data_IF_878507122043
#
_entry.id   IF_878507122043
#
_cell.length_a   1.000
_cell.length_b   1.000
_cell.length_c   1.000
_cell.angle_alpha   90.00
_cell.angle_beta   90.00
_cell.angle_gamma   90.00
#
_symmetry.space_group_name_H-M   'P 1'
#
loop_
_entity.id
_entity.type
_entity.pdbx_description
1 polymer ?
#
# COMPACT_ATOMS: atom_id res chain seq x y z
N UNK A 1 -14.61 -20.05 25.18
CA UNK A 1 -14.04 -20.03 23.70
C UNK A 1 -13.31 -18.63 23.69
N UNK A 2 -11.79 -18.57 23.94
CA UNK A 2 -11.04 -17.52 23.45
C UNK A 2 -11.54 -16.61 21.97
N UNK A 3 -11.08 -15.66 21.97
CA UNK A 3 -11.70 -14.78 21.28
C UNK A 3 -10.78 -14.18 20.55
N UNK A 4 -10.21 -15.72 19.43
CA UNK A 4 -8.89 -15.29 19.47
C UNK A 4 -9.21 -14.72 17.80
N UNK A 5 -8.26 -13.64 17.63
CA UNK A 5 -8.28 -13.18 16.42
C UNK A 5 -7.71 -13.73 15.38
N UNK A 6 -8.05 -13.23 14.03
CA UNK A 6 -8.14 -13.84 12.45
C UNK A 6 -6.96 -13.40 12.27
N UNK A 7 -6.42 -13.89 11.26
CA UNK A 7 -5.07 -13.77 10.06
C UNK A 7 -5.12 -12.24 9.77
N UNK A 8 -3.79 -11.40 9.76
CA UNK A 8 -4.16 -10.30 8.92
C UNK A 8 -4.28 -9.18 9.89
N UNK A 9 -4.69 -7.61 9.17
CA UNK A 9 -4.70 -6.49 10.42
C UNK A 9 -5.57 -6.71 11.75
N UNK A 10 -5.21 -6.76 12.40
CA UNK A 10 -5.97 -5.89 13.87
C UNK A 10 -7.05 -5.18 13.64
N UNK A 11 -8.29 -5.77 14.09
CA UNK A 11 -9.28 -5.38 13.73
C UNK A 11 -9.42 -3.43 14.22
N UNK A 12 -9.78 -2.60 12.52
CA UNK A 12 -9.94 -1.40 13.18
C UNK A 12 -10.35 -0.68 14.85
N UNK A 13 -11.43 -1.52 14.85
CA UNK A 13 -11.76 -0.85 16.06
C UNK A 13 -11.70 -1.71 17.75
N UNK A 14 -10.52 -2.50 17.72
CA UNK A 14 -10.01 -2.91 18.77
C UNK A 14 -8.22 -1.70 18.78
N UNK A 15 -7.95 -1.56 17.44
CA UNK A 15 -6.94 -0.65 16.98
C UNK A 15 -7.11 0.51 17.43
N UNK A 16 -8.18 1.32 17.19
CA UNK A 16 -8.47 2.60 17.56
C UNK A 16 -8.79 2.70 19.05
N UNK A 17 -8.94 1.58 19.63
CA UNK A 17 -8.94 1.94 21.14
C UNK A 17 -7.60 1.83 21.26
N UNK A 18 -6.93 1.33 21.12
CA UNK A 18 -5.53 0.89 21.49
C UNK A 18 -4.40 2.42 21.38
N UNK A 19 -4.93 2.65 19.64
CA UNK A 19 -4.24 4.29 19.29
C UNK A 19 -4.73 5.58 20.24
N UNK A 20 -6.10 5.42 21.24
CA UNK A 20 -6.46 6.37 21.65
C UNK A 20 -6.05 6.63 22.98
N UNK A 21 -5.06 5.61 23.18
CA UNK A 21 -4.00 5.85 24.84
C UNK A 21 -2.96 5.59 24.53
N UNK A 22 -2.31 5.86 22.96
CA UNK A 22 -0.84 5.96 23.07
C UNK A 22 -0.66 7.31 23.90
N UNK A 23 0.68 7.40 23.98
CA UNK A 23 1.25 8.52 24.98
C UNK A 23 1.98 9.50 24.36
N UNK A 24 1.44 10.46 23.41
CA UNK A 24 1.89 10.94 22.59
C UNK A 24 1.89 12.70 23.00
N UNK A 25 2.56 12.46 24.11
CA UNK A 25 2.50 14.52 24.46
C UNK A 25 3.71 15.31 24.15
N UNK A 26 4.37 14.85 23.03
CA UNK A 26 5.48 15.15 22.34
C UNK A 26 5.00 16.71 21.26
N UNK A 27 5.59 18.04 22.03
CA UNK A 27 4.86 19.02 20.71
C UNK A 27 5.31 18.61 19.18
N UNK A 28 6.43 18.40 19.38
CA UNK A 28 7.54 18.10 17.59
C UNK A 28 6.72 17.23 16.95
N UNK A 29 5.25 16.39 17.79
CA UNK A 29 4.64 15.24 16.80
C UNK A 29 3.12 16.07 15.93
N UNK A 30 3.79 16.28 15.08
CA UNK A 30 2.32 16.69 13.86
C UNK A 30 1.46 15.72 13.85
N UNK A 31 1.53 14.48 13.28
CA UNK A 31 0.88 13.56 12.69
C UNK A 31 1.30 12.07 13.63
N UNK A 32 0.58 11.72 14.69
CA UNK A 32 0.59 10.36 15.46
C UNK A 32 -0.01 9.36 15.29
N UNK A 33 0.30 8.48 15.79
CA UNK A 33 -0.71 6.92 15.01
C UNK A 33 -2.51 7.41 14.64
N UNK A 34 -2.97 6.59 14.08
CA UNK A 34 -4.01 6.75 13.73
C UNK A 34 -4.79 5.63 12.85
N UNK A 35 -6.04 5.53 12.46
CA UNK A 35 -6.49 4.89 11.26
C UNK A 35 -6.23 5.25 9.89
N UNK A 36 -5.89 4.70 9.21
CA UNK A 36 -5.56 5.35 7.49
C UNK A 36 -4.39 6.26 7.92
N UNK A 37 -4.12 6.37 8.84
CA UNK A 37 -2.62 6.87 8.79
C UNK A 37 -1.11 6.36 8.83
N UNK A 38 -0.44 6.58 7.70
CA UNK A 38 0.48 5.22 7.20
C UNK A 38 1.47 5.66 7.64
N UNK A 39 1.55 7.15 8.35
CA UNK A 39 2.79 7.53 8.58
C UNK A 39 2.73 8.47 9.95
N UNK A 40 3.99 8.22 10.95
CA UNK A 40 4.34 9.31 12.07
C UNK A 40 4.66 10.63 11.24
N UNK A 41 4.61 11.75 11.33
CA UNK A 41 5.28 12.90 11.48
C UNK A 41 5.83 13.80 12.36
N UNK A 42 7.00 14.39 12.39
CA UNK A 42 7.83 14.77 13.37
C UNK A 42 8.52 16.32 13.06
N UNK A 43 8.30 17.24 13.82
CA UNK A 43 8.95 18.23 13.65
C UNK A 43 10.40 18.43 13.75
N UNK A 44 11.15 18.42 12.90
CA UNK A 44 12.86 18.14 13.36
C UNK A 44 13.54 19.95 12.89
N UNK A 45 12.61 20.78 13.05
CA UNK A 45 12.76 22.17 12.07
C UNK A 45 12.18 22.53 11.40
N UNK A 46 13.69 22.56 10.42
CA UNK A 46 14.03 23.00 9.02
C UNK A 46 12.84 22.41 8.13
N UNK A 47 13.15 20.50 8.09
CA UNK A 47 12.05 20.01 7.71
C UNK A 47 11.32 19.32 8.41
N UNK A 48 10.29 18.70 8.08
CA UNK A 48 9.61 17.46 8.66
C UNK A 48 10.40 16.07 8.63
N UNK A 49 10.34 15.38 9.81
CA UNK A 49 10.76 14.23 9.08
C UNK A 49 9.38 13.25 9.46
N UNK A 50 9.29 12.39 8.38
CA UNK A 50 8.01 11.26 8.13
C UNK A 50 8.85 9.82 8.83
N UNK A 51 7.99 9.18 9.09
CA UNK A 51 8.32 8.12 9.89
C UNK A 51 7.79 6.89 9.48
N UNK A 52 7.70 5.46 8.86
CA UNK A 52 6.99 4.46 8.63
C UNK A 52 8.02 3.61 9.32
N UNK A 53 7.08 2.26 9.43
CA UNK A 53 7.93 1.28 9.83
C UNK A 53 6.82 -0.03 9.69
N UNK A 54 7.09 -1.16 8.50
CA UNK A 54 6.43 -2.10 8.15
C UNK A 54 7.15 -3.53 7.82
N UNK A 55 6.45 -4.51 8.56
CA UNK A 55 7.09 -5.65 7.98
C UNK A 55 6.29 -6.87 6.79
N UNK A 56 7.34 -7.51 5.96
CA UNK A 56 6.65 -8.01 5.43
C UNK A 56 5.92 -9.67 5.94
N UNK A 57 5.24 -10.20 5.59
CA UNK A 57 4.53 -11.24 6.26
C UNK A 57 4.14 -12.39 4.96
N UNK A 58 3.69 -11.80 4.06
CA UNK A 58 3.08 -13.07 3.20
C UNK A 58 3.57 -13.35 1.94
N UNK A 59 4.91 -12.52 1.45
CA UNK A 59 5.85 -12.77 0.40
C UNK A 59 6.89 -13.55 0.79
N UNK A 60 7.30 -14.51 0.15
CA UNK A 60 8.36 -16.10 0.36
C UNK A 60 9.77 -15.52 -0.91
N UNK A 61 9.54 -15.10 -1.33
CA UNK A 61 10.61 -14.39 -2.13
C UNK A 61 10.88 -12.96 -2.59
N UNK A 62 12.12 -12.59 -2.75
CA UNK A 62 11.95 -10.87 -3.30
C UNK A 62 12.13 -10.16 -2.01
N UNK A 63 12.40 -10.51 -0.74
CA UNK A 63 11.51 -9.78 0.47
C UNK A 63 12.75 -9.01 0.96
N UNK A 64 13.95 -8.49 0.44
CA UNK A 64 14.08 -7.34 0.49
C UNK A 64 13.82 -6.25 -0.62
N UNK A 65 13.35 -6.83 -1.86
CA UNK A 65 12.81 -5.81 -2.17
C UNK A 65 11.73 -5.38 -2.19
N UNK A 66 10.96 -6.31 -1.48
CA UNK A 66 9.55 -5.73 -0.77
C UNK A 66 9.63 -4.85 0.54
N UNK A 67 10.40 -4.98 1.29
CA UNK A 67 10.56 -4.55 2.06
C UNK A 67 10.85 -2.89 2.09
N UNK A 68 11.40 -2.64 0.98
CA UNK A 68 12.30 -1.39 0.72
C UNK A 68 11.15 -0.42 0.08
N UNK A 69 10.49 -1.08 -1.02
CA UNK A 69 9.38 -0.42 -1.88
C UNK A 69 8.32 0.15 -0.86
N UNK A 70 7.62 -1.06 -0.15
CA UNK A 70 6.37 -0.94 0.65
C UNK A 70 6.55 0.46 1.34
N UNK A 71 7.76 0.16 2.09
CA UNK A 71 8.27 0.91 3.26
C UNK A 71 8.22 2.86 2.30
N UNK A 72 8.72 2.70 1.37
CA UNK A 72 8.96 3.98 0.38
C UNK A 72 7.11 4.48 -0.17
N UNK A 73 6.65 3.31 -0.40
CA UNK A 73 5.35 3.47 -0.98
C UNK A 73 4.49 4.43 0.49
N UNK A 74 4.44 4.11 1.27
CA UNK A 74 4.03 4.69 2.95
C UNK A 74 4.62 6.20 2.94
N UNK A 75 6.17 6.31 2.28
CA UNK A 75 6.74 7.77 2.83
C UNK A 75 6.24 8.45 1.91
N UNK A 76 5.77 8.05 0.67
CA UNK A 76 5.53 8.83 -0.75
C UNK A 76 4.28 9.69 -0.56
N UNK A 77 3.35 8.68 0.14
CA UNK A 77 1.58 9.04 0.10
C UNK A 77 1.95 10.20 0.83
N UNK A 78 2.93 10.80 1.46
CA UNK A 78 2.92 12.22 2.19
C UNK A 78 3.89 13.35 1.40
N UNK A 79 4.10 13.05 0.29
CA UNK A 79 4.90 13.82 -0.23
C UNK A 79 6.76 13.53 0.11
N UNK A 80 6.96 13.23 0.95
CA UNK A 80 8.30 13.30 1.05
C UNK A 80 9.06 12.46 0.46
N UNK A 81 10.47 12.36 0.80
CA UNK A 81 11.14 11.82 -0.12
C UNK A 81 11.93 11.04 0.82
N UNK A 82 12.37 9.44 0.82
CA UNK A 82 12.94 7.93 1.33
C UNK A 82 14.14 8.51 1.58
N UNK A 83 14.67 8.79 2.67
CA UNK A 83 16.03 8.69 3.01
C UNK A 83 17.18 7.84 3.42
N UNK A 84 15.79 7.42 4.76
CA UNK A 84 17.40 6.22 5.80
C UNK A 84 16.87 5.07 5.71
N UNK A 85 17.01 4.24 6.19
CA UNK A 85 16.48 2.81 6.32
C UNK A 85 17.33 2.08 7.67
N UNK A 86 16.08 1.88 8.67
CA UNK A 86 17.06 0.64 9.45
C UNK A 86 16.29 -0.87 8.81
N UNK A 87 16.99 -1.74 9.09
CA UNK A 87 15.88 -3.25 9.10
C UNK A 87 16.11 -4.06 10.09
N UNK A 88 15.17 -4.87 10.24
CA UNK A 88 15.52 -5.91 11.44
C UNK A 88 15.02 -7.39 10.33
N UNK A 89 16.24 -8.22 10.42
CA UNK A 89 15.84 -9.66 9.87
C UNK A 89 15.51 -10.17 11.14
N UNK A 90 14.89 -11.24 11.48
CA UNK A 90 14.38 -12.62 11.74
C UNK A 90 14.23 -13.73 11.56
N UNK A 91 15.06 -14.36 11.16
CA UNK A 91 15.53 -15.80 10.84
C UNK A 91 15.47 -16.88 11.80
N UNK A 92 15.02 -17.95 11.03
CA UNK A 92 14.28 -19.34 11.39
C UNK A 92 15.69 -20.20 11.55
N UNK A 93 15.74 -20.73 13.01
CA UNK A 93 16.67 -21.86 13.44
C UNK A 93 16.53 -22.96 12.40
N UNK A 94 18.00 -23.82 12.09
CA UNK A 94 17.97 -24.48 11.20
C UNK A 94 17.72 -24.82 10.16
N UNK A 95 17.23 -23.59 9.74
CA UNK A 95 16.89 -23.31 7.93
C UNK A 95 17.63 -22.22 7.28
N UNK A 96 18.29 -21.38 8.32
CA UNK A 96 18.89 -19.93 7.88
C UNK A 96 20.37 -20.43 7.26
N UNK A 97 20.48 -19.96 5.89
CA UNK A 97 21.97 -20.19 5.47
C UNK A 97 22.73 -18.63 4.99
N UNK A 98 23.95 -18.62 5.03
CA UNK A 98 24.52 -17.33 4.37
C UNK A 98 24.20 -16.65 3.30
N UNK A 99 24.13 -17.83 2.17
CA UNK A 99 23.46 -17.39 1.05
C UNK A 99 22.08 -16.80 1.28
N UNK A 100 21.05 -16.98 1.82
CA UNK A 100 19.64 -16.64 2.51
C UNK A 100 20.25 -15.18 2.75
N UNK A 101 20.53 -14.69 3.74
CA UNK A 101 20.96 -13.41 4.56
C UNK A 101 21.81 -12.78 3.35
N UNK A 102 22.66 -12.81 2.72
CA UNK A 102 23.10 -12.43 1.77
C UNK A 102 22.31 -11.99 0.71
N UNK A 103 21.64 -13.06 -0.09
CA UNK A 103 20.35 -12.76 -0.51
C UNK A 103 19.21 -11.65 -0.52
N UNK A 104 18.54 -11.64 0.90
CA UNK A 104 17.91 -10.75 1.44
C UNK A 104 18.25 -9.18 1.27
N UNK A 105 19.77 -9.57 2.13
CA UNK A 105 20.63 -8.12 2.01
C UNK A 105 21.12 -7.28 1.10
N UNK A 106 21.40 -7.84 -0.15
CA UNK A 106 21.75 -7.93 -2.12
C UNK A 106 20.56 -6.97 -2.26
N UNK A 107 19.20 -8.07 -2.04
CA UNK A 107 18.10 -7.15 -2.78
C UNK A 107 17.92 -5.78 -1.55
N UNK A 108 18.11 -6.02 -0.21
CA UNK A 108 17.74 -4.37 0.18
C UNK A 108 18.78 -3.51 -0.37
N UNK A 109 19.89 -4.05 -0.26
CA UNK A 109 20.61 -3.22 -1.08
C UNK A 109 20.51 -2.60 -2.14
N UNK A 110 20.06 -3.35 -3.27
CA UNK A 110 19.60 -2.84 -4.86
C UNK A 110 18.71 -1.83 -4.67
N UNK A 111 17.61 -2.37 -4.09
CA UNK A 111 16.34 -1.95 -3.90
C UNK A 111 16.56 -0.04 -3.65
N UNK A 112 17.37 0.06 -1.97
CA UNK A 112 18.16 1.01 -1.92
C UNK A 112 18.73 2.01 -2.59
N UNK A 113 19.61 1.48 -3.62
CA UNK A 113 20.27 2.38 -4.37
C UNK A 113 19.27 2.30 -5.48
N UNK A 114 18.58 1.82 -6.25
CA UNK A 114 17.29 2.42 -7.19
C UNK A 114 16.73 3.54 -6.24
N UNK A 115 16.40 3.41 -5.43
CA UNK A 115 15.48 4.47 -4.65
C UNK A 115 16.45 5.77 -4.13
N UNK A 116 17.77 5.91 -4.51
CA UNK A 116 18.61 6.51 -3.59
C UNK A 116 18.49 6.54 -2.08
N UNK A 117 18.27 5.19 -1.29
CA UNK A 117 17.89 5.30 0.22
C UNK A 117 19.23 5.00 0.92
N UNK A 118 19.97 5.64 1.58
CA UNK A 118 21.02 5.17 2.40
C UNK A 118 20.25 4.29 3.57
N UNK A 119 21.18 2.95 3.68
CA UNK A 119 21.49 2.10 5.03
C UNK A 119 21.88 2.71 6.06
N UNK A 120 21.09 3.06 6.77
CA UNK A 120 21.77 3.72 8.47
C UNK A 120 22.35 2.54 9.37
N UNK A 121 21.25 1.51 9.59
CA UNK A 121 21.72 0.50 10.40
C UNK A 121 20.90 -0.37 10.34
N UNK A 122 20.36 -1.12 11.50
CA UNK A 122 19.67 -2.39 11.46
C UNK A 122 20.03 -3.50 12.51
N UNK A 123 19.29 -4.38 12.62
CA UNK A 123 19.51 -5.78 13.23
C UNK A 123 19.17 -7.17 12.68
N UNK A 124 20.37 -8.18 12.87
CA UNK A 124 20.04 -9.00 11.85
C UNK A 124 19.94 -10.56 13.16
N UNK A 125 19.13 -11.32 13.33
CA UNK A 125 19.53 -12.61 14.11
C UNK A 125 18.50 -13.84 13.56
N UNK A 126 19.27 -14.93 14.55
CA UNK A 126 18.66 -16.02 13.81
C UNK A 126 18.21 -16.60 15.16
N UNK A 127 16.25 -16.81 14.91
CA UNK A 127 15.39 -16.72 16.18
C UNK A 127 14.63 -18.24 16.25
N UNK A 128 14.48 -18.64 17.10
CA UNK A 128 13.57 -20.00 17.41
C UNK A 128 11.97 -19.47 17.14
N UNK A 129 10.88 -20.35 16.50
CA UNK A 129 10.15 -20.74 16.56
C UNK A 129 9.10 -19.88 15.28
N UNK A 130 9.95 -19.77 14.57
CA UNK A 130 9.70 -18.85 12.71
C UNK A 130 9.96 -20.39 12.02
N UNK A 131 9.02 -20.39 10.97
CA UNK A 131 9.17 -21.03 9.85
C UNK A 131 9.75 -20.88 8.88
N UNK A 132 9.84 -19.34 8.54
CA UNK A 132 10.23 -18.36 7.40
C UNK A 132 10.91 -16.96 8.10
N UNK A 133 11.92 -16.46 7.41
CA UNK A 133 12.44 -14.88 7.61
C UNK A 133 11.10 -14.09 7.86
N UNK A 134 11.23 -13.40 8.74
CA UNK A 134 10.62 -12.06 8.99
C UNK A 134 11.42 -10.92 9.00
N UNK A 135 11.54 -10.07 7.98
CA UNK A 135 11.64 -8.82 7.98
C UNK A 135 10.98 -7.33 8.25
N UNK A 136 11.58 -6.24 9.01
CA UNK A 136 11.06 -5.30 9.10
C UNK A 136 11.66 -4.07 8.61
N UNK A 137 11.24 -3.47 7.70
CA UNK A 137 11.78 -2.05 7.24
C UNK A 137 10.99 -0.74 8.47
N UNK A 138 12.58 -0.20 8.60
CA UNK A 138 11.81 1.29 9.58
C UNK A 138 12.43 2.50 8.60
N UNK A 139 12.16 2.95 7.74
CA UNK A 139 12.08 4.00 7.04
C UNK A 139 12.05 5.62 7.01
N UNK A 140 12.80 6.71 6.93
CA UNK A 140 12.52 7.79 7.48
C UNK A 140 12.61 8.52 6.35
N UNK A 141 11.93 9.74 5.70
CA UNK A 141 11.87 10.45 4.59
C UNK A 141 11.72 11.86 5.20
N UNK A 142 12.03 12.98 4.35
CA UNK A 142 11.93 14.27 4.47
C UNK A 142 10.65 14.81 3.70
N UNK A 143 10.41 16.09 4.15
CA UNK A 143 9.37 16.95 3.49
C UNK A 143 9.83 18.23 3.83
N UNK A 144 9.52 19.30 3.08
CA UNK A 144 9.01 20.74 3.51
C UNK A 144 7.76 21.04 4.36
N UNK A 145 7.56 21.44 5.17
CA UNK A 145 6.69 21.85 5.88
C UNK A 145 5.64 22.36 5.18
N UNK A 146 5.61 22.76 3.92
CA UNK A 146 4.62 23.01 3.48
C UNK A 146 3.92 22.44 2.05
N UNK A 147 5.09 21.55 1.64
CA UNK A 147 4.70 20.18 0.97
C UNK A 147 4.22 19.19 1.58
N UNK A 148 3.74 18.87 3.06
CA UNK A 148 3.36 17.89 3.30
C UNK A 148 2.03 17.66 2.87
N UNK A 149 1.87 16.40 2.28
CA UNK A 149 0.70 15.89 2.46
C UNK A 149 0.16 14.70 3.50
N UNK A 150 -1.23 14.73 3.84
CA UNK A 150 -1.86 13.76 4.37
C UNK A 150 -3.08 13.40 4.16
N UNK A 151 -4.22 12.46 4.53
CA UNK A 151 -4.85 11.91 4.97
C UNK A 151 -5.93 13.10 4.66
N UNK A 152 -6.03 13.76 5.79
CA UNK A 152 -6.90 14.65 6.23
C UNK A 152 -6.73 15.85 5.09
N UNK A 153 -6.00 15.81 4.08
CA UNK A 153 -6.21 17.12 2.91
C UNK A 153 -7.53 16.84 1.93
N UNK A 154 -8.05 16.18 1.89
CA UNK A 154 -8.84 15.47 0.97
C UNK A 154 -9.71 16.90 1.45
N UNK A 155 -10.73 16.93 0.06
CA UNK A 155 -11.69 18.44 0.58
C UNK A 155 -12.67 17.79 -0.26
N UNK A 156 -14.34 18.29 -0.40
CA UNK A 156 -15.27 18.03 -1.12
C UNK A 156 -14.93 18.86 -2.30
N UNK A 157 -15.47 18.10 -3.51
CA UNK A 157 -14.86 18.52 -5.16
C UNK A 157 -14.00 18.25 -5.47
N UNK A 158 -12.98 17.84 -4.54
CA UNK A 158 -11.43 16.79 -5.30
C UNK A 158 -11.97 15.56 -6.01
N UNK A 159 -11.32 15.20 -6.88
CA UNK A 159 -11.39 14.19 -8.15
C UNK A 159 -10.53 12.87 -7.17
N UNK A 160 -11.38 11.60 -7.55
CA UNK A 160 -10.30 10.43 -6.92
C UNK A 160 -9.71 9.94 -7.78
N UNK A 161 -8.55 9.78 -7.94
CA UNK A 161 -7.69 8.93 -8.99
C UNK A 161 -7.00 7.88 -8.69
N UNK A 162 -6.69 6.56 -9.69
CA UNK A 162 -5.98 5.37 -9.05
C UNK A 162 -5.32 5.47 -10.34
N UNK A 163 -3.58 5.23 -10.02
CA UNK A 163 -3.02 4.61 -10.68
C UNK A 163 -3.07 3.44 -10.86
N UNK A 164 -2.38 2.49 -11.94
CA UNK A 164 -1.82 1.24 -12.55
C UNK A 164 -3.00 0.36 -12.47
N UNK A 165 -4.16 0.57 -11.81
CA UNK A 165 -4.80 -0.85 -11.16
C UNK A 165 -4.89 -1.60 -10.07
N UNK A 166 -5.68 -2.15 -9.51
CA UNK A 166 -5.33 -3.50 -9.03
C UNK A 166 -6.56 -4.69 -9.31
N UNK A 167 -5.61 -5.84 -8.47
CA UNK A 167 -4.90 -5.76 -7.68
C UNK A 167 -3.54 -6.20 -8.35
N UNK A 168 -2.29 -5.50 -8.03
CA UNK A 168 -1.24 -5.78 -8.89
C UNK A 168 -0.31 -6.64 -7.68
N UNK A 169 -0.02 -6.44 -6.91
CA UNK A 169 0.73 -7.80 -5.63
C UNK A 169 -0.22 -8.99 -5.61
N UNK A 170 -1.61 -9.17 -5.19
CA UNK A 170 -2.10 -10.30 -5.08
C UNK A 170 -2.19 -10.85 -6.61
N UNK A 171 -2.07 -10.64 -7.53
CA UNK A 171 -1.59 -10.94 -8.66
C UNK A 171 -0.94 -12.24 -9.12
N UNK A 172 0.86 -11.27 -8.62
CA UNK A 172 2.22 -11.97 -8.28
C UNK A 172 2.23 -12.63 -7.47
N UNK A 173 1.47 -12.46 -5.96
CA UNK A 173 1.36 -13.84 -4.92
C UNK A 173 0.64 -14.89 -5.43
N UNK A 174 -0.56 -14.89 -5.96
CA UNK A 174 -1.00 -15.80 -6.48
C UNK A 174 -0.34 -17.07 -7.44
N UNK A 175 0.41 -15.90 -8.49
CA UNK A 175 1.11 -16.55 -9.44
C UNK A 175 2.00 -17.30 -8.73
N UNK A 176 2.67 -17.11 -7.79
CA UNK A 176 4.22 -17.28 -7.46
C UNK A 176 3.56 -18.74 -6.73
N UNK A 177 2.72 -18.61 -5.56
CA UNK A 177 2.28 -19.39 -4.38
C UNK A 177 1.67 -20.38 -4.99
N UNK A 178 0.63 -19.98 -5.86
CA UNK A 178 -0.10 -21.52 -6.38
C UNK A 178 -0.38 -21.50 -7.91
N UNK A 179 0.87 -21.63 -8.74
CA UNK A 179 1.43 -21.85 -9.99
C UNK A 179 0.59 -23.00 -10.43
N UNK A 180 0.41 -24.40 -10.63
CA UNK A 180 -0.06 -25.46 -10.67
C UNK A 180 -1.64 -25.27 -10.54
N UNK A 181 -2.16 -24.36 -9.84
CA UNK A 181 -3.75 -23.96 -9.67
C UNK A 181 -3.90 -22.95 -10.93
N UNK A 182 -3.06 -22.16 -11.46
CA UNK A 182 -3.20 -21.28 -11.99
C UNK A 182 -2.75 -21.72 -14.01
N UNK A 183 -2.40 -22.78 -13.43
CA UNK A 183 -1.61 -23.72 -15.10
C UNK A 183 -2.93 -24.26 -15.99
N UNK A 184 -4.29 -24.44 -15.49
CA UNK A 184 -5.39 -25.08 -15.84
C UNK A 184 -5.61 -23.78 -16.37
N UNK A 185 -5.70 -22.74 -16.27
CA UNK A 185 -6.39 -21.35 -17.16
C UNK A 185 -5.69 -20.72 -17.22
N UNK A 186 -4.45 -20.40 -17.62
CA UNK A 186 -3.50 -19.85 -18.12
C UNK A 186 -2.59 -20.05 -18.47
N UNK A 187 -1.86 -19.68 -19.67
CA UNK A 187 -0.77 -20.15 -20.56
C UNK A 187 0.25 -19.86 -19.84
N UNK A 188 1.75 -20.51 -20.23
CA UNK A 188 3.11 -20.72 -19.51
C UNK A 188 3.18 -18.59 -19.86
N UNK A 189 3.28 -18.23 -20.48
CA UNK A 189 3.16 -16.36 -20.77
C UNK A 189 2.71 -15.84 -19.95
N UNK A 190 1.74 -15.96 -19.68
CA UNK A 190 0.71 -15.21 -19.06
C UNK A 190 0.65 -15.33 -17.21
N UNK A 191 0.82 -16.57 -17.17
CA UNK A 191 1.18 -17.47 -16.15
C UNK A 191 3.22 -16.02 -15.41
N UNK A 192 4.05 -15.95 -16.81
CA UNK A 192 4.98 -15.82 -15.98
C UNK A 192 4.36 -13.84 -15.75
N UNK A 193 4.25 -13.51 -16.91
CA UNK A 193 3.60 -11.83 -17.18
C UNK A 193 2.58 -11.67 -15.39
N UNK A 194 1.73 -12.81 -14.86
CA UNK A 194 1.47 -12.46 -13.53
C UNK A 194 2.84 -12.34 -12.49
N UNK A 195 3.24 -13.40 -12.58
CA UNK A 195 4.57 -12.99 -11.86
C UNK A 195 5.61 -11.92 -11.71
N UNK A 196 5.62 -11.65 -13.25
CA UNK A 196 6.55 -10.39 -13.09
C UNK A 196 5.42 -8.94 -12.61
N UNK A 197 4.55 -8.74 -12.30
CA UNK A 197 3.67 -7.99 -12.15
C UNK A 197 4.00 -7.20 -10.84
N UNK A 198 5.19 -7.55 -9.84
CA UNK A 198 6.30 -7.01 -8.37
C UNK A 198 7.08 -6.13 -9.34
N UNK A 199 7.47 -6.13 -10.77
CA UNK A 199 8.40 -5.41 -11.89
C UNK A 199 7.55 -4.49 -12.59
N UNK A 200 6.52 -5.17 -13.14
CA UNK A 200 5.98 -4.62 -14.33
C UNK A 200 4.44 -4.51 -14.12
N UNK A 201 3.45 -3.97 -13.56
CA UNK A 201 3.49 -2.56 -13.61
C UNK A 201 4.26 -2.09 -12.08
N UNK A 202 4.58 -2.96 -10.94
CA UNK A 202 5.44 -2.78 -9.71
C UNK A 202 4.83 -2.28 -8.49
N UNK A 203 5.42 -2.51 -7.35
CA UNK A 203 5.33 -2.47 -6.28
C UNK A 203 5.11 -0.92 -5.72
N UNK A 204 6.05 -0.27 -6.28
CA UNK A 204 6.50 1.30 -6.33
C UNK A 204 5.71 2.17 -6.53
N UNK A 205 5.18 3.21 -6.22
CA UNK A 205 4.40 4.03 -6.29
C UNK A 205 5.09 6.04 -5.92
N UNK A 206 6.12 5.68 -5.64
CA UNK A 206 7.16 6.93 -5.14
C UNK A 206 7.35 7.80 -6.88
N UNK A 207 7.49 7.07 -7.63
CA UNK A 207 7.32 7.98 -8.95
C UNK A 207 5.98 8.35 -9.26
N UNK A 208 5.09 7.68 -9.56
CA UNK A 208 3.83 7.68 -9.34
C UNK A 208 3.50 9.38 -8.68
N UNK A 209 3.88 9.50 -7.61
CA UNK A 209 3.65 10.24 -6.35
C UNK A 209 4.04 11.73 -6.71
N UNK A 210 5.41 11.17 -7.34
CA UNK A 210 6.06 12.69 -7.52
C UNK A 210 5.84 13.47 -9.23
N UNK A 211 5.36 12.35 -9.78
CA UNK A 211 4.71 12.98 -10.98
C UNK A 211 3.69 13.79 -10.45
N UNK A 212 2.79 13.19 -9.61
CA UNK A 212 1.34 13.74 -9.79
C UNK A 212 1.47 15.25 -8.58
N UNK A 213 2.00 15.14 -7.86
CA UNK A 213 2.58 16.47 -7.03
C UNK A 213 2.63 17.18 -7.90
N UNK A 214 4.19 17.18 -8.68
CA UNK A 214 4.98 18.51 -9.70
C UNK A 214 3.53 18.62 -11.11
N UNK A 215 2.82 17.85 -11.20
CA UNK A 215 1.71 18.25 -11.76
C UNK A 215 0.71 18.93 -11.31
N UNK A 216 0.35 18.63 -10.10
CA UNK A 216 -1.24 19.23 -9.63
C UNK A 216 -0.81 19.44 -8.44
N UNK A 217 -2.27 19.73 -7.61
CA UNK A 217 -2.84 20.41 -6.31
C UNK A 217 -3.26 19.00 -5.88
N UNK A 218 -2.22 17.94 -5.66
CA UNK A 218 -2.70 16.98 -4.54
C UNK A 218 -2.80 17.13 -3.45
N UNK A 219 -4.11 16.55 -2.66
CA UNK A 219 -4.50 16.98 -1.31
C UNK A 219 -4.25 15.67 -0.62
N UNK A 220 -4.64 14.64 -1.09
CA UNK A 220 -4.14 13.66 0.07
C UNK A 220 -3.46 12.45 -0.65
N UNK A 221 -3.17 11.16 -0.46
CA UNK A 221 -2.92 10.40 -1.07
C UNK A 221 -2.57 8.93 -0.06
N UNK A 222 -3.10 8.11 -0.67
CA UNK A 222 -3.23 6.54 0.08
C UNK A 222 -2.57 5.26 -0.52
N UNK A 223 -2.03 4.52 -0.78
CA UNK A 223 -1.34 2.92 -1.08
C UNK A 223 -2.04 2.14 -0.87
N UNK A 224 -3.34 1.76 -1.56
CA UNK A 224 -4.29 0.34 -1.26
C UNK A 224 -3.20 -0.79 -0.89
N UNK A 225 -3.27 -1.73 0.70
CA UNK A 225 -2.40 -2.77 0.60
C UNK A 225 -3.63 -3.73 1.20
N UNK A 226 -2.94 -4.43 2.51
CA UNK A 226 -4.36 -5.33 3.07
C UNK A 226 -5.64 -4.94 2.90
N UNK A 227 -6.61 -5.86 2.28
CA UNK A 227 -8.06 -5.41 1.95
C UNK A 227 -8.26 -4.45 0.67
N UNK A 228 -6.92 -4.38 -0.17
CA UNK A 228 -7.41 -3.43 -1.50
C UNK A 228 -7.69 -2.45 -1.67
N UNK A 229 -8.59 -2.06 -2.62
CA UNK A 229 -8.89 -0.41 -2.68
C UNK A 229 -9.86 -0.27 -2.14
N UNK A 230 -11.00 -1.40 -1.56
CA UNK A 230 -12.05 -1.03 -0.96
C UNK A 230 -11.48 -0.55 0.57
N UNK A 231 -10.63 -1.11 1.12
CA UNK A 231 -9.93 -1.10 2.31
C UNK A 231 -9.07 0.62 2.12
N UNK A 232 -8.61 0.61 1.58
CA UNK A 232 -7.63 2.17 1.43
C UNK A 232 -9.01 3.43 1.14
N UNK A 233 -9.38 3.14 0.59
CA UNK A 233 -11.33 4.06 0.10
C UNK A 233 -11.72 4.34 1.65
N UNK A 234 -12.07 3.01 2.54
CA UNK A 234 -12.38 3.16 3.78
C UNK A 234 -11.34 4.32 4.64
N UNK A 235 -10.33 3.93 4.35
CA UNK A 235 -9.16 4.20 5.32
C UNK A 235 -9.12 6.06 4.89
N UNK A 236 -9.32 5.93 3.94
CA UNK A 236 -8.89 7.41 3.26
C UNK A 236 -10.33 8.45 3.91
N UNK A 237 -11.52 7.53 3.94
CA UNK A 237 -12.76 8.34 3.88
C UNK A 237 -12.69 8.73 5.61
N UNK A 238 -12.29 7.94 6.57
CA UNK A 238 -12.24 7.57 8.33
C UNK A 238 -11.33 8.81 8.49
N UNK A 239 -9.78 8.70 7.59
CA UNK A 239 -8.72 9.77 7.76
C UNK A 239 -9.11 11.13 7.90
N UNK A 240 -9.80 11.35 6.44
CA UNK A 240 -10.04 12.48 6.18
C UNK A 240 -11.76 13.52 6.60
N UNK A 241 -12.32 12.46 7.33
CA UNK A 241 -13.41 12.51 8.05
C UNK A 241 -14.69 13.16 6.92
N UNK A 242 -14.21 12.27 5.51
CA UNK A 242 -15.24 12.66 4.35
C UNK A 242 -16.27 12.07 3.55
N UNK A 243 -16.99 11.94 3.00
CA UNK A 243 -17.66 10.91 2.12
C UNK A 243 -17.33 10.70 0.47
N UNK A 244 -16.83 9.65 0.45
CA UNK A 244 -15.73 9.15 -1.10
C UNK A 244 -17.32 8.37 -2.22
N UNK A 245 -17.42 9.26 -2.89
CA UNK A 245 -18.17 8.54 -4.26
C UNK A 245 -17.64 8.34 -5.26
N UNK A 246 -17.65 6.80 -5.98
CA UNK A 246 -16.87 5.75 -6.87
C UNK A 246 -18.03 4.93 -7.61
N UNK A 247 -17.59 5.51 -8.93
CA UNK A 247 -17.64 4.63 -9.89
C UNK A 247 -17.57 3.25 -10.30
N UNK A 248 -17.43 2.01 -9.32
CA UNK A 248 -17.04 0.63 -9.81
C UNK A 248 -16.14 0.68 -11.22
N UNK A 249 -17.17 0.69 -11.76
CA UNK A 249 -16.91 0.39 -13.08
C UNK A 249 -15.82 1.13 -14.15
N UNK A 250 -15.18 2.02 -13.62
CA UNK A 250 -13.62 3.07 -13.79
C UNK A 250 -12.45 2.42 -13.20
N UNK A 251 -12.82 1.48 -12.46
CA UNK A 251 -11.89 1.39 -11.58
C UNK A 251 -10.89 0.35 -12.45
N UNK A 252 -9.58 0.36 -13.09
CA UNK A 252 -8.85 -0.22 -13.76
C UNK A 252 -8.65 -1.45 -13.32
N UNK A 253 -9.06 -2.47 -13.71
CA UNK A 253 -8.85 -4.15 -12.83
C UNK A 253 -7.83 -4.65 -14.68
N UNK A 254 -6.99 -4.88 -14.62
CA UNK A 254 -5.78 -5.68 -15.68
C UNK A 254 -6.86 -6.94 -16.27
N UNK A 255 -6.75 -7.26 -17.19
CA UNK A 255 -7.38 -8.53 -17.37
C UNK A 255 -6.58 -9.51 -17.05
N UNK A 256 -5.63 -10.05 -17.23
CA UNK A 256 -5.14 -11.12 -16.28
C UNK A 256 -5.03 -11.08 -15.02
N UNK A 257 -5.00 -9.77 -14.08
CA UNK A 257 -5.44 -9.50 -12.74
C UNK A 257 -6.65 -10.43 -12.35
N UNK A 258 -8.10 -10.13 -13.04
CA UNK A 258 -9.36 -10.21 -13.19
C UNK A 258 -8.91 -11.85 -13.43
N UNK A 259 -8.54 -12.36 -14.28
CA UNK A 259 -8.29 -13.90 -14.71
C UNK A 259 -7.93 -14.49 -13.24
N UNK A 260 -6.51 -14.37 -12.94
CA UNK A 260 -5.87 -14.74 -11.83
C UNK A 260 -6.89 -14.55 -10.49
N UNK A 261 -7.82 -13.69 -10.34
CA UNK A 261 -8.63 -13.62 -8.74
C UNK A 261 -9.60 -14.26 -8.81
N UNK A 262 -10.38 -14.56 -10.64
CA UNK A 262 -11.47 -15.47 -10.89
C UNK A 262 -11.41 -16.92 -10.35
N UNK A 263 -9.71 -17.63 -10.97
CA UNK A 263 -9.11 -18.54 -10.59
C UNK A 263 -10.04 -19.22 -9.16
N UNK A 264 -9.76 -18.06 -8.03
CA UNK A 264 -9.73 -18.74 -6.79
C UNK A 264 -10.87 -17.70 -6.19
N UNK A 265 -12.03 -17.05 -7.15
CA UNK A 265 -13.32 -16.66 -6.35
C UNK A 265 -12.99 -15.61 -5.72
N UNK A 266 -11.99 -14.56 -5.85
CA UNK A 266 -11.54 -13.18 -4.83
C UNK A 266 -12.14 -12.29 -5.89
N UNK A 267 -12.46 -11.23 -4.95
CA UNK A 267 -12.91 -10.05 -5.34
C UNK A 267 -11.71 -8.87 -5.21
N UNK A 268 -11.11 -8.49 -7.00
CA UNK A 268 -10.23 -7.88 -7.39
C UNK A 268 -9.83 -6.29 -6.18
N UNK A 269 -11.17 -5.92 -6.11
CA UNK A 269 -11.43 -4.88 -4.88
C UNK A 269 -10.58 -4.44 -3.99
N UNK A 270 -11.16 -6.14 -3.27
CA UNK A 270 -10.54 -6.69 -1.98
C UNK A 270 -9.58 -7.38 -1.94
N UNK A 271 -8.71 -7.62 -2.70
CA UNK A 271 -7.42 -8.08 -2.62
C UNK A 271 -6.00 -7.16 -2.41
N UNK A 272 -4.98 -7.40 -1.90
CA UNK A 272 -3.80 -6.88 -1.14
C UNK A 272 -3.50 -6.32 -2.58
N UNK A 273 -3.02 -4.76 -2.75
CA UNK A 273 -2.80 -4.54 -4.26
C UNK A 273 -1.67 -3.30 -3.79
N UNK A 274 -0.77 -3.69 -2.97
CA UNK A 274 0.41 -2.78 -3.21
C UNK A 274 0.66 -2.50 -4.77
N UNK A 275 1.22 -1.43 -5.50
CA UNK A 275 1.88 -0.88 -6.13
C UNK A 275 0.70 -0.23 -6.59
N UNK A 276 -0.56 0.28 -6.57
CA UNK A 276 -1.64 1.25 -7.07
C UNK A 276 -1.14 2.56 -6.03
N UNK A 277 -1.88 3.77 -6.54
CA UNK A 277 -1.89 4.91 -5.86
C UNK A 277 -2.71 5.51 -5.80
N UNK A 278 -3.56 5.73 -4.66
CA UNK A 278 -4.92 6.40 -4.54
C UNK A 278 -4.60 8.02 -3.98
N UNK A 279 -5.23 8.68 -4.93
CA UNK A 279 -5.31 10.05 -4.98
C UNK A 279 -6.52 11.39 -4.66
N UNK A 280 -6.42 12.64 -3.78
CA UNK A 280 -7.45 13.28 -4.05
C UNK A 280 -6.53 14.41 -4.85
N UNK A 281 -6.95 15.04 -5.33
CA UNK A 281 -7.05 16.20 -6.54
C UNK A 281 -7.67 17.28 -6.51
N UNK A 282 -7.30 18.30 -6.47
CA UNK A 282 -7.83 19.67 -6.94
C UNK A 282 -8.82 18.88 -8.15
N UNK A 283 -10.28 19.55 -8.46
CA UNK A 283 -10.74 19.12 -9.61
C UNK A 283 -10.22 20.38 -10.72
N UNK A 284 -9.79 21.61 -10.89
CA UNK A 284 -9.32 21.99 -11.90
C UNK A 284 -7.55 21.36 -11.96
N UNK A 285 -7.20 20.69 -11.48
CA UNK A 285 -5.74 20.07 -12.14
C UNK A 285 -5.89 18.65 -11.97
N UNK A 286 -7.09 18.07 -11.95
CA UNK A 286 -7.01 16.50 -12.11
C UNK A 286 -6.84 16.04 -13.29
N UNK A 287 -7.01 16.51 -14.12
CA UNK A 287 -6.66 16.21 -15.63
C UNK A 287 -5.31 16.28 -16.37
N UNK A 288 -4.85 17.27 -15.69
CA UNK A 288 -3.50 17.45 -16.22
C UNK A 288 -2.69 16.57 -14.88
N UNK A 289 -2.76 16.34 -13.63
CA UNK A 289 -1.90 15.00 -13.29
C UNK A 289 -2.58 13.92 -13.70
N UNK A 290 -3.20 13.60 -14.35
CA UNK A 290 -3.85 12.40 -14.95
C UNK A 290 -3.06 12.11 -16.14
N UNK A 291 -2.57 13.22 -17.27
CA UNK A 291 -2.04 13.28 -18.30
C UNK A 291 -0.54 13.09 -18.27
N UNK A 292 -0.33 14.14 -17.24
CA UNK A 292 1.19 13.48 -16.58
C UNK A 292 1.33 12.58 -16.18
N UNK A 293 0.54 11.52 -15.70
CA UNK A 293 0.97 9.88 -15.18
C UNK A 293 0.76 9.58 -16.68
N UNK A 294 0.03 9.56 -17.32
CA UNK A 294 -0.35 8.84 -18.32
C UNK A 294 0.96 8.96 -19.54
N UNK A 295 1.39 10.63 -19.32
CA UNK A 295 2.72 10.57 -20.42
C UNK A 295 3.99 10.05 -19.71
N UNK A 296 3.98 9.37 -18.74
CA UNK A 296 4.96 8.71 -18.66
C UNK A 296 4.84 7.51 -17.76
N UNK A 297 3.60 6.40 -18.96
CA UNK A 297 3.35 5.31 -19.32
C UNK A 297 2.80 4.80 -18.23
N UNK A 298 2.07 5.94 -17.06
CA UNK A 298 1.46 5.10 -15.62
C UNK A 298 0.20 5.54 -15.87
N UNK A 299 -0.73 3.94 -16.27
CA UNK A 299 -2.18 4.44 -16.43
C UNK A 299 -2.65 4.98 -15.22
N UNK A 300 -3.88 5.98 -15.39
CA UNK A 300 -4.69 6.67 -13.97
C UNK A 300 -5.95 7.10 -14.73
N UNK A 301 -6.70 6.43 -13.68
CA UNK A 301 -8.25 6.47 -13.87
C UNK A 301 -8.92 7.48 -12.66
N UNK A 302 -10.07 8.23 -13.07
CA UNK A 302 -10.76 8.65 -12.43
C UNK A 302 -12.06 8.02 -12.16
N UNK A 303 -11.90 7.46 -10.57
CA UNK A 303 -13.02 6.99 -10.13
C UNK A 303 -14.23 7.59 -9.77
N UNK A 304 -13.82 8.97 -9.47
CA UNK A 304 -15.45 9.45 -8.36
C UNK A 304 -14.93 10.98 -7.89
N UNK A 305 -15.54 11.04 -6.78
CA UNK A 305 -15.41 12.49 -6.30
C UNK A 305 -15.13 12.75 -4.58
N UNK A 306 -14.54 13.34 -3.84
CA UNK A 306 -14.59 13.77 -2.20
C UNK A 306 -16.11 14.05 -2.34
N UNK A 307 -16.97 13.68 -1.31
CA UNK A 307 -18.59 14.58 -1.36
C UNK A 307 -18.65 15.27 -0.36
N UNK A 308 -19.75 15.86 0.36
CA UNK A 308 -19.88 16.42 1.81
C UNK A 308 -20.35 15.51 2.25
N UNK A 309 -20.64 15.13 3.30
CA UNK A 309 -21.07 14.02 4.48
C UNK A 309 -20.48 13.65 4.94
N UNK A 310 -20.70 12.37 6.35
CA UNK A 310 -19.77 11.89 7.26
C UNK A 310 -19.11 10.76 6.39
N UNK A 311 -18.18 10.02 6.78
CA UNK A 311 -17.11 9.73 6.36
C UNK A 311 -17.90 8.08 6.08
N UNK A 312 -17.02 7.89 5.00
CA UNK A 312 -17.92 6.57 4.10
C UNK A 312 -17.77 6.55 2.94
N UNK A 313 -17.67 5.19 2.17
CA UNK A 313 -17.51 5.05 0.93
C UNK A 313 -18.79 4.45 -0.11
N UNK A 314 -19.07 5.06 -1.46
CA UNK A 314 -20.44 5.21 -2.05
C UNK A 314 -19.73 4.87 -3.52
N UNK A 315 -21.04 3.99 -3.67
CA UNK A 315 -20.52 3.35 -4.97
C UNK A 315 -21.82 3.79 -5.71
N UNK A 316 -21.26 4.63 -6.94
CA UNK A 316 -22.44 5.23 -8.04
C UNK A 316 -22.44 4.60 -9.19
N UNK A 317 -23.96 4.25 -9.51
CA UNK A 317 -24.18 3.14 -10.90
C UNK A 317 -25.66 4.06 -11.34
N UNK A 318 -25.54 3.55 -12.52
CA UNK A 318 -26.66 3.61 -13.34
C UNK A 318 -28.07 3.25 -12.23
N UNK A 319 -27.49 2.21 -11.46
CA UNK A 319 -28.72 1.49 -11.04
C UNK A 319 -28.91 2.49 -9.43
N UNK A 320 -28.25 2.95 -9.07
CA UNK A 320 -28.33 3.67 -7.77
C UNK A 320 -27.13 4.01 -7.14
N UNK A 321 -27.70 4.26 -5.79
CA UNK A 321 -26.06 4.80 -4.95
C UNK A 321 -26.70 3.85 -3.93
N UNK A 322 -24.86 3.00 -3.45
CA UNK A 322 -25.33 2.07 -2.61
C UNK A 322 -23.46 2.48 -1.45
N UNK A 323 -23.61 2.10 -0.51
CA UNK A 323 -22.45 1.72 0.42
C UNK A 323 -21.71 0.71 0.21
N UNK A 324 -20.40 0.88 -0.42
CA UNK A 324 -19.19 0.68 0.03
C UNK A 324 -18.58 -0.16 1.09
N UNK A 325 -18.63 -1.39 2.14
CA UNK A 325 -18.42 -1.52 3.07
C UNK A 325 -17.31 -1.81 3.34
N UNK A 326 -16.13 -1.35 4.51
CA UNK A 326 -14.93 -1.63 4.20
C UNK A 326 -15.18 -3.62 4.62
N UNK A 327 -14.28 -4.21 3.68
CA UNK A 327 -14.06 -5.49 4.09
C UNK A 327 -13.71 -6.22 5.55
N UNK A 328 -13.84 -7.40 5.88
CA UNK A 328 -13.48 -8.07 6.70
C UNK A 328 -12.27 -8.47 6.89
N UNK A 329 -11.44 -8.21 5.55
CA UNK A 329 -10.23 -9.19 6.32
C UNK A 329 -10.14 -8.76 4.09
N UNK A 330 -8.84 -9.22 3.96
CA UNK A 330 -8.33 -9.42 2.99
C UNK A 330 -8.67 -10.48 2.51
N UNK A 331 -9.23 -10.86 0.93
CA UNK A 331 -9.69 -11.66 0.08
C UNK A 331 -8.53 -12.97 -0.26
N UNK A 332 -7.27 -12.31 -0.14
CA UNK A 332 -5.99 -13.57 -0.45
C UNK A 332 -5.71 -14.10 0.61
N UNK A 333 -6.09 -13.87 1.88
CA UNK A 333 -6.08 -14.53 3.19
C UNK A 333 -7.01 -15.94 2.84
N UNK A 334 -7.77 -15.81 2.19
CA UNK A 334 -9.29 -16.65 2.08
C UNK A 334 -8.26 -18.20 1.18
N UNK A 335 -7.52 -17.73 0.10
CA UNK A 335 -6.54 -18.57 -0.04
C UNK A 335 -5.48 -19.63 0.66
N UNK A 336 -4.71 -19.09 1.50
CA UNK A 336 -3.66 -19.33 2.66
C UNK A 336 -4.68 -20.09 3.38
N UNK A 337 -6.09 -19.98 3.70
CA UNK A 337 -6.50 -20.79 5.42
C UNK A 337 -7.15 -21.88 4.52
N UNK A 338 -7.37 -22.45 3.25
CA UNK A 338 -8.04 -23.23 2.93
C UNK A 338 -7.36 -24.68 2.87
N UNK A 339 -6.02 -25.18 3.25
CA UNK A 339 -4.83 -26.29 3.43
C UNK A 339 -5.47 -26.69 5.32
#
# INVERSE_FOLDING_TARGET
MENILAVGKVPASLLERLLARAPVDDPSVLLGPGIGLDCAVVDAGRNLLVFKSDPITFATDELGSYLVRINANDIATTGAEPRWLLSTLLLPEGRTTPEMVEGIMGQIYAACRELNISVIGGHSEITYGLDRPIIVGSLIGEVPRNELITPKGARPGDRLLLTKGVPIEATAILAREFPERLSHELVPEELEQARNYLSDPGLGVLRDARIAVAAGRVTAMHDPTEGGLSTALWELAQASGRSLEIDPGKVPVPTLAARVCGVFGLDPLAAIASGALLLTVAAEDADRVRHALEEADIVCADLGVVAEGPAGVWQVTTAGRDELPCPAGDEIARVFGED
#
